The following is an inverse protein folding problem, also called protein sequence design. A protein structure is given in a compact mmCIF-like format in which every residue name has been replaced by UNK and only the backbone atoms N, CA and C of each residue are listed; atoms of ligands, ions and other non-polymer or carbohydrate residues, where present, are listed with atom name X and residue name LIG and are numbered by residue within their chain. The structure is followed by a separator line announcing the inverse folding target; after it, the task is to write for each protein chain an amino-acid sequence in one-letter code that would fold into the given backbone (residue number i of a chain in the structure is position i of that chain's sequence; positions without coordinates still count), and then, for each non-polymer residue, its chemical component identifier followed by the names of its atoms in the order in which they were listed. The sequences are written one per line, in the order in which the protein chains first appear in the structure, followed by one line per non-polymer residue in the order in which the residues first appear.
data_IF_667355085274
#
_entry.id   IF_667355085274
#
_cell.length_a   1.000
_cell.length_b   1.000
_cell.length_c   1.000
_cell.angle_alpha   90.00
_cell.angle_beta   90.00
_cell.angle_gamma   90.00
#
_symmetry.space_group_name_H-M   'P 1'
#
loop_
_entity.id
_entity.type
_entity.pdbx_description
1 polymer ?
#
# COMPACT_ATOMS: atom_id res chain seq x y z
N UNK A 1 7.21 -14.38 21.06
CA UNK A 1 6.70 -14.42 20.14
C UNK A 1 5.56 -15.18 19.20
N UNK A 2 6.13 -16.68 19.68
CA UNK A 2 4.93 -17.93 19.47
C UNK A 2 3.61 -18.28 19.59
N UNK A 3 3.58 -17.78 21.04
CA UNK A 3 2.47 -17.58 21.84
C UNK A 3 0.90 -16.96 21.16
N UNK A 4 -0.01 -17.46 20.43
CA UNK A 4 -0.53 -17.24 19.64
C UNK A 4 -2.21 -16.38 20.93
N UNK A 5 -1.65 -16.75 21.85
CA UNK A 5 -3.19 -16.19 22.76
C UNK A 5 -2.84 -14.81 23.06
N UNK A 6 -1.31 -14.09 22.69
CA UNK A 6 -1.02 -13.09 22.96
C UNK A 6 -1.36 -11.76 21.82
N UNK A 7 -1.76 -10.39 22.14
CA UNK A 7 -2.05 -9.95 21.21
C UNK A 7 -0.51 -9.77 20.09
N UNK A 8 -0.59 -9.38 18.56
CA UNK A 8 0.11 -9.36 17.58
C UNK A 8 1.26 -8.29 17.65
N UNK A 9 1.21 -6.95 18.48
CA UNK A 9 2.02 -6.01 18.79
C UNK A 9 2.91 -6.40 19.88
N UNK A 10 2.17 -7.59 21.22
CA UNK A 10 3.58 -7.59 22.01
C UNK A 10 4.19 -8.77 21.88
N UNK A 11 3.71 -9.65 20.71
CA UNK A 11 4.17 -10.77 20.15
C UNK A 11 5.57 -10.23 19.50
N UNK A 12 5.02 -9.00 18.47
CA UNK A 12 6.61 -8.31 17.80
C UNK A 12 7.10 -7.79 18.95
N UNK A 13 6.86 -6.87 19.55
CA UNK A 13 7.61 -6.23 21.06
C UNK A 13 8.86 -6.94 21.37
N UNK A 14 8.07 -8.04 21.71
CA UNK A 14 9.07 -9.43 21.83
C UNK A 14 9.89 -9.99 21.32
N UNK A 15 9.93 -10.24 20.07
CA UNK A 15 10.88 -10.77 18.92
C UNK A 15 11.77 -9.14 18.79
N UNK A 16 11.13 -8.15 18.76
CA UNK A 16 12.60 -6.67 18.57
C UNK A 16 13.34 -6.96 19.82
N UNK A 17 12.94 -7.11 20.84
CA UNK A 17 13.79 -6.96 22.01
C UNK A 17 14.65 -7.48 21.92
N UNK A 18 14.53 -8.90 21.41
CA UNK A 18 15.38 -10.18 21.33
C UNK A 18 17.26 -9.43 20.28
N UNK A 19 16.21 -8.55 19.12
CA UNK A 19 17.35 -8.13 18.45
C UNK A 19 18.55 -7.29 18.98
N UNK A 20 19.50 -7.40 18.34
CA UNK A 20 20.95 -6.86 18.34
C UNK A 20 20.64 -5.11 17.67
N UNK A 21 21.29 -4.49 17.88
CA UNK A 21 20.76 -2.74 17.38
C UNK A 21 21.01 -3.34 15.90
N UNK A 22 21.87 -3.82 15.09
CA UNK A 22 22.03 -4.23 14.09
C UNK A 22 21.38 -5.11 13.12
N UNK A 23 21.17 -6.04 14.00
CA UNK A 23 19.99 -7.20 13.17
C UNK A 23 18.77 -5.78 13.04
N UNK A 24 18.10 -4.80 14.34
CA UNK A 24 17.35 -4.36 13.61
C UNK A 24 17.01 -3.13 12.54
N UNK A 25 18.59 -2.54 12.28
CA UNK A 25 18.86 -1.80 11.52
C UNK A 25 18.77 -2.49 10.19
N UNK A 26 18.86 -3.92 10.01
CA UNK A 26 18.56 -4.64 8.28
C UNK A 26 16.80 -5.25 8.92
N UNK A 27 16.22 -4.30 9.43
CA UNK A 27 14.57 -4.73 9.35
C UNK A 27 14.32 -3.52 8.96
N UNK A 28 14.90 -2.21 8.88
CA UNK A 28 14.16 -0.98 7.86
C UNK A 28 14.33 -0.44 7.08
N UNK A 29 14.65 -1.72 6.29
CA UNK A 29 14.52 -1.09 4.34
C UNK A 29 13.68 -2.70 4.37
N UNK A 30 13.24 -2.65 2.70
CA UNK A 30 12.09 -3.28 2.44
C UNK A 30 12.97 -4.81 1.96
N UNK A 31 14.04 -4.77 1.71
CA UNK A 31 14.61 -6.09 1.70
C UNK A 31 15.16 -6.35 2.96
N UNK A 32 14.15 -7.21 4.18
CA UNK A 32 14.59 -7.05 5.53
C UNK A 32 15.72 -8.50 5.18
N UNK A 33 17.02 -8.49 6.05
CA UNK A 33 18.05 -9.40 5.97
C UNK A 33 17.29 -10.93 6.90
N UNK A 34 17.89 -12.11 7.14
CA UNK A 34 17.28 -13.21 7.76
C UNK A 34 18.35 -12.75 8.98
N UNK A 35 17.56 -13.27 10.17
CA UNK A 35 17.86 -13.11 11.56
C UNK A 35 18.31 -15.04 12.01
N UNK A 36 19.12 -15.76 11.73
CA UNK A 36 19.24 -16.75 11.71
C UNK A 36 19.41 -17.30 12.64
N UNK A 37 19.67 -16.37 14.50
CA UNK A 37 20.06 -16.66 15.28
C UNK A 37 18.53 -16.97 15.61
N UNK A 38 17.86 -15.91 15.23
CA UNK A 38 16.41 -15.74 15.84
C UNK A 38 15.23 -16.72 14.87
N UNK A 39 16.30 -17.33 14.53
CA UNK A 39 15.11 -18.06 13.36
C UNK A 39 14.22 -17.22 12.56
N UNK A 40 14.29 -16.30 12.18
CA UNK A 40 14.13 -15.85 11.46
C UNK A 40 14.18 -15.76 10.26
N UNK A 41 13.25 -16.11 8.83
CA UNK A 41 13.89 -15.75 7.84
C UNK A 41 13.73 -14.34 6.69
N UNK A 42 14.61 -14.37 5.92
CA UNK A 42 14.47 -13.10 5.23
C UNK A 42 12.91 -12.33 4.89
N UNK A 43 12.98 -11.10 4.82
CA UNK A 43 11.30 -10.86 4.17
C UNK A 43 11.43 -9.84 3.35
N UNK A 44 10.94 -9.77 2.55
CA UNK A 44 10.60 -8.88 1.19
C UNK A 44 8.97 -8.05 1.42
N UNK A 45 9.19 -6.13 2.10
CA UNK A 45 8.23 -5.91 2.05
C UNK A 45 7.37 -5.43 1.08
N UNK A 46 8.44 -5.45 -0.47
CA UNK A 46 7.98 -4.79 -1.24
C UNK A 46 6.96 -5.69 -2.56
N UNK A 47 5.93 -6.19 -2.18
CA UNK A 47 5.40 -6.56 -3.34
C UNK A 47 3.88 -5.69 -3.87
N UNK A 48 3.82 -6.29 -5.11
CA UNK A 48 3.12 -5.29 -5.84
C UNK A 48 1.85 -6.20 -6.38
N UNK A 49 0.71 -5.66 -6.28
CA UNK A 49 -0.73 -6.25 -6.62
C UNK A 49 -2.10 -5.05 -6.98
N UNK A 50 -1.27 -4.00 -8.05
CA UNK A 50 -2.18 -2.89 -7.93
C UNK A 50 -3.53 -3.39 -9.50
N UNK A 51 -3.60 -4.41 -10.25
CA UNK A 51 -4.87 -4.93 -10.77
C UNK A 51 -4.58 -6.58 -11.14
N UNK A 52 -3.97 -7.32 -9.73
CA UNK A 52 -3.17 -8.47 -9.99
C UNK A 52 -2.02 -8.63 -9.22
N UNK A 53 -1.45 -9.85 -9.29
CA UNK A 53 -0.15 -9.94 -8.36
C UNK A 53 1.00 -9.55 -9.57
N UNK A 54 2.10 -8.27 -9.43
CA UNK A 54 3.35 -8.27 -10.72
C UNK A 54 4.54 -8.42 -9.80
N UNK A 55 5.12 -9.25 -11.03
CA UNK A 55 6.84 -8.93 -10.86
C UNK A 55 7.12 -7.76 -10.02
N UNK A 56 7.73 -8.21 -8.68
CA UNK A 56 8.40 -7.15 -7.27
C UNK A 56 9.20 -7.89 -6.85
N UNK A 57 10.20 -7.23 -6.02
CA UNK A 57 11.22 -7.88 -5.23
C UNK A 57 10.65 -9.21 -4.60
N UNK A 58 9.46 -8.60 -4.17
CA UNK A 58 8.52 -9.67 -2.76
C UNK A 58 7.83 -10.61 -4.04
N UNK A 59 7.72 -10.66 -5.48
CA UNK A 59 6.79 -11.22 -6.08
C UNK A 59 7.57 -12.30 -7.07
N UNK A 60 7.73 -13.44 -6.88
CA UNK A 60 8.38 -14.44 -8.18
C UNK A 60 7.06 -15.53 -8.86
N UNK A 61 7.13 -15.46 -10.63
CA UNK A 61 6.08 -16.42 -10.93
C UNK A 61 7.54 -17.57 -12.04
N UNK A 62 6.79 -18.40 -11.95
CA UNK A 62 7.63 -19.69 -12.53
C UNK A 62 7.36 -21.02 -11.52
N UNK A 63 7.84 -21.94 -12.54
CA UNK A 63 7.50 -23.60 -11.97
C UNK A 63 5.64 -23.58 -11.84
N UNK A 64 5.12 -23.92 -11.25
CA UNK A 64 3.54 -24.26 -11.07
C UNK A 64 3.03 -22.72 -10.19
N UNK A 65 3.97 -21.94 -10.25
CA UNK A 65 2.94 -20.62 -10.47
C UNK A 65 3.89 -20.02 -11.44
N UNK A 66 3.37 -19.61 -13.11
CA UNK A 66 3.77 -19.40 -14.07
C UNK A 66 3.18 -18.04 -14.17
N UNK A 67 1.90 -17.77 -13.78
CA UNK A 67 1.30 -16.36 -13.95
C UNK A 67 0.03 -16.67 -12.82
N UNK A 68 -0.59 -15.31 -12.52
CA UNK A 68 -1.62 -14.69 -11.68
C UNK A 68 -2.65 -14.25 -12.68
N UNK A 69 -3.77 -13.92 -12.10
CA UNK A 69 -5.01 -12.54 -13.12
C UNK A 69 -4.87 -11.73 -13.23
N UNK A 70 -4.55 -10.76 -14.37
CA UNK A 70 -4.43 -9.56 -14.65
C UNK A 70 -5.77 -9.44 -15.01
N UNK A 71 -6.17 -8.28 -14.22
CA UNK A 71 -7.55 -7.50 -13.90
C UNK A 71 -7.49 -6.05 -15.39
N UNK A 72 -8.36 -5.20 -15.17
CA UNK A 72 -8.17 -4.42 -15.67
C UNK A 72 -7.80 -2.93 -14.84
N UNK A 73 -6.72 -2.43 -15.56
CA UNK A 73 -6.24 -0.87 -14.52
C UNK A 73 -7.05 -0.32 -13.71
N UNK A 74 -6.78 0.00 -12.47
CA UNK A 74 -7.71 0.70 -11.27
C UNK A 74 -8.95 1.75 -12.08
N UNK A 75 -8.30 2.53 -12.83
CA UNK A 75 -9.22 3.88 -14.13
C UNK A 75 -10.40 3.01 -14.82
N UNK A 76 -9.95 1.69 -15.44
CA UNK A 76 -11.17 1.02 -16.14
C UNK A 76 -12.39 0.41 -15.31
N UNK A 77 -11.69 -0.42 -13.91
CA UNK A 77 -12.54 -1.17 -12.97
C UNK A 77 -13.39 0.14 -12.08
N UNK A 78 -12.87 0.65 -11.47
CA UNK A 78 -13.69 2.21 -10.95
C UNK A 78 -14.65 2.27 -12.11
N UNK A 79 -14.90 2.71 -13.85
CA UNK A 79 -15.91 3.11 -14.23
C UNK A 79 -16.60 2.06 -14.61
N UNK A 80 -17.03 1.26 -13.79
CA UNK A 80 -18.10 0.18 -13.73
C UNK A 80 -18.79 0.90 -12.74
N UNK A 81 -18.70 1.69 -11.86
CA UNK A 81 -19.19 2.35 -10.55
C UNK A 81 -19.95 1.14 -9.60
N UNK A 82 -19.14 -0.10 -9.81
CA UNK A 82 -19.59 -0.87 -8.95
C UNK A 82 -18.62 -1.55 -7.49
N UNK A 83 -18.64 -1.03 -7.08
CA UNK A 83 -17.70 -1.15 -5.79
C UNK A 83 -17.93 -2.47 -5.10
N UNK A 84 -19.03 -3.48 -5.11
CA UNK A 84 -19.22 -4.84 -5.22
C UNK A 84 -18.17 -5.83 -5.80
N UNK A 85 -17.87 -5.33 -7.36
CA UNK A 85 -16.71 -5.76 -8.51
C UNK A 85 -15.77 -5.28 -7.62
N UNK A 86 -15.15 -4.68 -7.58
CA UNK A 86 -13.58 -3.64 -6.89
C UNK A 86 -13.44 -4.42 -5.69
N UNK A 87 -14.25 -5.04 -4.52
CA UNK A 87 -14.32 -5.97 -3.95
C UNK A 87 -14.06 -7.45 -4.04
N UNK A 88 -14.65 -7.96 -5.43
CA UNK A 88 -14.73 -9.19 -5.63
C UNK A 88 -13.36 -9.72 -6.27
N UNK A 89 -13.08 -8.62 -6.91
CA UNK A 89 -11.62 -8.59 -7.26
C UNK A 89 -10.29 -8.46 -6.36
N UNK A 90 -10.31 -7.52 -5.67
CA UNK A 90 -9.17 -7.37 -4.36
C UNK A 90 -10.10 -8.81 -3.93
N UNK A 91 -10.64 -9.41 -3.39
CA UNK A 91 -10.71 -10.99 -2.64
C UNK A 91 -9.98 -11.63 -3.70
N UNK A 92 -10.12 -11.86 -4.84
CA UNK A 92 -9.37 -12.89 -5.92
C UNK A 92 -8.15 -12.74 -5.90
N UNK A 93 -7.81 -11.29 -5.88
CA UNK A 93 -6.21 -11.11 -5.91
C UNK A 93 -5.29 -11.57 -4.52
N UNK A 94 -6.17 -10.99 -3.78
CA UNK A 94 -5.66 -11.71 -2.03
C UNK A 94 -5.41 -13.01 -1.46
N UNK A 95 -6.40 -14.07 -2.65
CA UNK A 95 -6.29 -15.16 -2.61
C UNK A 95 -5.07 -15.43 -3.61
N UNK A 96 -4.90 -15.12 -4.17
CA UNK A 96 -3.48 -15.33 -5.46
C UNK A 96 -2.39 -15.09 -4.43
N UNK A 97 -2.55 -13.81 -3.70
CA UNK A 97 -1.28 -13.45 -2.79
C UNK A 97 -0.68 -14.60 -2.05
N UNK A 98 -2.20 -15.15 -1.28
CA UNK A 98 -1.84 -16.31 0.06
C UNK A 98 -1.30 -17.56 -0.96
N UNK A 99 -1.69 -17.94 -1.97
CA UNK A 99 -1.14 -18.74 -2.98
C UNK A 99 0.04 -19.06 -3.45
N UNK A 100 1.02 -17.93 -3.97
CA UNK A 100 1.82 -17.30 -3.70
C UNK A 100 2.79 -17.10 -2.64
N UNK A 101 2.38 -16.88 -1.65
CA UNK A 101 2.92 -16.50 -0.36
C UNK A 101 2.92 -18.70 0.45
N UNK A 102 2.45 -19.09 0.19
CA UNK A 102 2.40 -20.44 0.96
C UNK A 102 3.76 -21.22 -0.10
N UNK A 103 3.82 -21.05 -0.99
CA UNK A 103 4.59 -21.26 -2.20
C UNK A 103 5.95 -20.30 -2.21
N UNK A 104 5.98 -19.41 -1.14
CA UNK A 104 7.19 -18.94 -0.81
C UNK A 104 8.05 -17.72 -1.87
N UNK A 105 6.86 -17.57 -2.82
CA UNK A 105 6.87 -17.16 -4.02
C UNK A 105 6.06 -15.09 -3.92
N UNK A 106 5.77 -14.79 -3.08
CA UNK A 106 5.12 -13.69 -2.61
C UNK A 106 5.22 -13.09 -1.02
N UNK A 107 5.68 -11.96 -1.02
CA UNK A 107 5.41 -11.19 0.63
C UNK A 107 3.88 -11.00 0.93
N UNK A 108 3.64 -10.54 2.14
CA UNK A 108 2.27 -10.32 2.68
C UNK A 108 2.15 -8.96 2.83
N UNK A 109 3.46 -8.12 2.35
CA UNK A 109 2.55 -6.45 2.37
C UNK A 109 2.91 -6.12 0.96
N UNK A 110 1.46 -5.60 0.12
CA UNK A 110 1.21 -5.35 -1.11
C UNK A 110 1.53 -3.92 -0.90
N UNK A 111 2.21 -3.37 -2.28
CA UNK A 111 2.23 -1.50 -2.54
C UNK A 111 0.69 -1.21 -3.27
N UNK A 112 -0.49 -1.33 -2.52
CA UNK A 112 -1.53 -1.35 -2.84
C UNK A 112 -2.76 -0.65 -2.18
N UNK A 113 -4.05 0.00 -2.77
CA UNK A 113 -3.83 0.67 -4.16
C UNK A 113 -2.80 2.01 -4.26
N UNK A 114 -2.79 2.27 -5.58
CA UNK A 114 -2.40 3.76 -5.48
C UNK A 114 -4.26 4.86 -5.90
N UNK A 115 -4.07 5.74 -4.72
CA UNK A 115 -5.40 6.71 -4.34
C UNK A 115 -4.95 7.85 -4.65
N UNK A 116 -3.88 8.05 -5.40
CA UNK A 116 -3.75 9.49 -5.30
C UNK A 116 -5.12 10.15 -6.75
N UNK A 117 -5.42 11.31 -6.41
CA UNK A 117 -6.47 12.02 -7.35
C UNK A 117 -5.82 12.38 -8.74
N UNK A 118 -6.45 11.59 -9.95
CA UNK A 118 -5.88 11.72 -11.29
C UNK A 118 -6.01 13.40 -11.70
N UNK A 119 -5.86 14.07 -11.11
CA UNK A 119 -5.96 15.89 -11.28
C UNK A 119 -5.88 16.03 -12.33
N UNK A 120 -4.65 15.98 -12.99
CA UNK A 120 -3.95 16.33 -14.11
C UNK A 120 -3.72 15.02 -15.28
N UNK A 121 -4.65 15.94 -16.34
CA UNK A 121 -4.63 14.43 -17.10
C UNK A 121 -3.41 13.61 -18.21
N UNK A 122 -2.66 14.50 -17.63
CA UNK A 122 -1.17 14.09 -18.52
C UNK A 122 -0.35 13.36 -17.30
N UNK A 123 -0.76 13.19 -16.06
CA UNK A 123 0.10 12.38 -15.62
C UNK A 123 -0.19 10.76 -16.03
N UNK A 124 1.75 10.45 -16.01
CA UNK A 124 1.66 8.98 -16.63
C UNK A 124 0.89 7.94 -15.81
N UNK A 125 0.76 8.07 -14.52
CA UNK A 125 0.14 7.06 -13.92
C UNK A 125 -1.27 7.58 -13.50
N UNK A 126 -1.90 8.58 -13.81
CA UNK A 126 -3.28 8.51 -13.74
C UNK A 126 -4.15 7.32 -14.43
N UNK A 127 -3.82 6.48 -15.08
CA UNK A 127 -4.33 5.23 -15.47
C UNK A 127 -4.23 4.00 -14.08
N UNK A 128 -3.36 4.09 -13.30
CA UNK A 128 -3.50 3.37 -11.97
C UNK A 128 -4.09 4.00 -10.74
N UNK A 129 -5.25 5.01 -10.99
CA UNK A 129 -6.27 5.76 -9.85
C UNK A 129 -7.43 5.37 -10.36
N UNK A 130 -8.18 5.47 -9.28
CA UNK A 130 -9.91 5.12 -9.36
C UNK A 130 -10.24 6.51 -10.14
N UNK A 131 -9.26 7.82 -10.76
CA UNK A 131 -10.51 9.00 -11.33
C UNK A 131 -9.67 10.28 -10.52
N UNK A 132 -10.50 11.44 -11.15
CA UNK A 132 -10.28 12.69 -10.64
C UNK A 132 -11.19 12.61 -9.62
N UNK A 133 -12.06 12.05 -9.14
CA UNK A 133 -13.30 12.80 -7.89
C UNK A 133 -12.96 11.87 -6.71
N UNK A 134 -12.91 12.80 -5.53
CA UNK A 134 -12.51 12.21 -4.00
C UNK A 134 -12.77 11.25 -3.47
N UNK A 135 -14.50 11.64 -4.13
CA UNK A 135 -15.52 10.55 -3.28
C UNK A 135 -15.67 9.09 -3.94
N UNK A 136 -15.61 8.97 -4.85
CA UNK A 136 -15.33 8.05 -6.28
C UNK A 136 -14.15 6.82 -5.96
N UNK A 137 -13.30 8.03 -5.44
CA UNK A 137 -11.56 7.11 -5.29
C UNK A 137 -11.77 6.44 -4.07
N UNK A 138 -12.64 7.83 -2.65
CA UNK A 138 -12.78 7.21 -1.33
C UNK A 138 -13.42 5.41 -1.65
N UNK A 139 -14.73 5.38 -2.24
CA UNK A 139 -16.00 4.18 -1.98
C UNK A 139 -14.84 3.18 -2.87
N UNK A 140 -14.24 3.12 -3.60
CA UNK A 140 -13.21 2.34 -4.12
C UNK A 140 -11.86 1.40 -3.74
N UNK A 141 -11.44 2.49 -2.93
CA UNK A 141 -10.63 2.41 -1.94
C UNK A 141 -10.81 1.42 -0.53
N UNK A 142 -11.76 1.87 -0.02
CA UNK A 142 -12.78 0.86 0.70
C UNK A 142 -12.97 -0.08 0.53
N UNK A 143 -13.62 -0.45 -0.71
CA UNK A 143 -14.07 -1.49 -1.34
C UNK A 143 -12.88 -2.49 -1.67
N UNK A 144 -11.81 -2.10 -1.89
CA UNK A 144 -10.56 -2.88 -2.49
C UNK A 144 -9.81 -2.80 -1.33
N UNK A 145 -9.09 -2.07 -0.34
CA UNK A 145 -8.82 -2.53 1.26
C UNK A 145 -9.69 -3.68 1.62
N UNK A 146 -10.64 -3.13 1.85
CA UNK A 146 -11.80 -4.67 2.70
C UNK A 146 -11.53 -6.02 1.97
N UNK A 147 -11.63 -6.07 0.73
CA UNK A 147 -11.14 -7.16 0.31
C UNK A 147 -9.75 -7.62 -0.26
N UNK A 148 -8.85 -7.38 0.03
CA UNK A 148 -7.57 -7.11 0.32
C UNK A 148 -7.20 -8.03 1.79
N UNK A 149 -7.55 -7.00 3.09
CA UNK A 149 -6.95 -6.99 4.09
C UNK A 149 -7.88 -8.07 4.76
N UNK A 150 -9.49 -8.56 4.59
CA UNK A 150 -10.26 -9.05 5.31
C UNK A 150 -10.13 -10.48 4.97
N UNK A 151 -9.42 -11.52 6.08
CA UNK A 151 -9.76 -12.95 5.41
C UNK A 151 -10.83 -13.36 5.86
N UNK A 152 -11.24 -14.85 6.37
CA UNK A 152 -11.78 -15.86 7.18
C UNK A 152 -12.15 -15.40 8.62
N UNK A 153 -10.80 -15.35 9.13
CA UNK A 153 -10.45 -15.29 10.33
C UNK A 153 -10.00 -13.71 10.74
N UNK A 154 -10.59 -12.74 11.23
CA UNK A 154 -10.76 -11.47 11.53
C UNK A 154 -9.52 -11.41 12.69
N UNK A 155 -8.99 -12.14 13.29
CA UNK A 155 -7.94 -11.85 14.26
C UNK A 155 -6.49 -11.70 13.37
N UNK A 156 -6.55 -12.14 12.12
CA UNK A 156 -5.43 -11.90 10.76
C UNK A 156 -6.15 -10.96 9.63
N UNK A 157 -5.28 -10.38 9.08
CA UNK A 157 -4.88 -9.68 7.90
C UNK A 157 -4.66 -11.18 7.14
N UNK A 158 -5.54 -10.53 5.82
CA UNK A 158 -5.30 -11.98 5.18
C UNK A 158 -3.91 -11.49 4.04
N UNK A 159 -4.11 -9.93 3.55
CA UNK A 159 -2.63 -9.48 3.25
C UNK A 159 -2.77 -8.19 4.01
N UNK A 160 -1.71 -7.12 3.95
CA UNK A 160 -1.87 -6.03 4.11
C UNK A 160 -1.25 -5.02 3.10
N UNK A 161 -2.45 -4.46 3.03
CA UNK A 161 -2.52 -3.40 1.75
C UNK A 161 -1.70 -2.13 2.18
N UNK A 162 -1.62 -1.26 1.03
CA UNK A 162 -0.38 0.34 1.42
C UNK A 162 -1.23 1.05 0.64
N UNK A 163 -1.83 2.30 1.09
CA UNK A 163 -2.54 2.83 0.17
C UNK A 163 -1.71 4.42 0.62
N UNK A 164 -1.22 4.03 -1.20
CA UNK A 164 0.20 5.09 -2.00
C UNK A 164 -0.81 6.06 -2.83
N UNK A 165 0.12 7.30 -3.10
CA UNK A 165 1.41 7.84 -2.07
C UNK A 165 0.94 9.09 -1.65
N UNK A 166 0.94 9.25 -0.39
CA UNK A 166 0.66 10.47 0.58
C UNK A 166 1.59 11.23 0.47
N UNK A 167 1.33 12.50 0.74
CA UNK A 167 0.02 12.79 -0.01
C UNK A 167 0.96 13.95 -1.61
N UNK A 168 -0.67 14.16 -2.26
CA UNK A 168 -0.83 14.79 -2.71
C UNK A 168 0.25 14.79 -4.36
N UNK A 169 0.48 13.81 -4.45
CA UNK A 169 1.51 13.25 -6.01
C UNK A 169 0.40 12.79 -6.89
N UNK A 170 0.43 13.75 -8.12
CA UNK A 170 -0.07 13.45 -8.93
C UNK A 170 0.79 14.18 -10.33
N UNK A 171 1.88 13.51 -10.57
CA UNK A 171 2.93 14.26 -11.49
C UNK A 171 4.17 13.34 -11.88
N UNK A 172 4.70 13.10 -12.75
CA UNK A 172 5.35 11.88 -12.98
C UNK A 172 6.96 13.21 -13.34
N UNK A 173 7.01 13.76 -14.23
CA UNK A 173 7.80 15.09 -15.02
C UNK A 173 7.19 15.31 -15.78
N UNK A 174 7.59 17.18 -15.52
CA UNK A 174 6.53 17.90 -16.42
C UNK A 174 7.17 18.84 -16.33
N UNK A 175 7.56 19.80 -17.76
CA UNK A 175 8.03 21.04 -17.72
C UNK A 175 9.56 21.19 -17.02
N UNK A 176 10.09 20.16 -16.95
CA UNK A 176 11.65 20.39 -15.87
C UNK A 176 11.47 20.06 -14.91
N UNK A 177 10.79 19.63 -14.29
CA UNK A 177 10.45 19.24 -13.04
C UNK A 177 10.19 17.85 -12.57
N UNK A 178 10.75 17.10 -11.98
CA UNK A 178 10.40 15.72 -11.83
C UNK A 178 9.94 15.51 -10.46
N UNK A 179 9.28 14.40 -10.06
CA UNK A 179 8.41 13.51 -9.12
C UNK A 179 9.12 14.07 -7.70
N UNK A 180 10.78 13.58 -7.95
CA UNK A 180 11.14 13.54 -7.05
C UNK A 180 11.94 14.82 -6.24
N UNK A 181 11.77 16.00 -7.27
CA UNK A 181 12.26 17.74 -6.58
C UNK A 181 10.48 18.25 -6.73
N UNK A 182 10.09 17.74 -7.07
CA UNK A 182 8.32 18.42 -7.18
C UNK A 182 7.99 18.79 -6.00
N UNK A 183 7.47 20.49 -5.98
CA UNK A 183 7.57 20.83 -4.42
C UNK A 183 5.95 21.37 -4.87
N UNK A 184 4.91 20.38 -4.14
CA UNK A 184 3.16 20.94 -4.21
C UNK A 184 3.19 22.37 -3.65
N UNK A 185 1.92 23.18 -3.93
CA UNK A 185 1.59 24.41 -3.07
C UNK A 185 0.40 23.97 -2.96
N UNK A 186 -0.46 23.89 -1.90
CA UNK A 186 -1.27 23.64 -1.95
C UNK A 186 -2.58 24.11 -0.30
N UNK A 187 -2.88 24.69 -0.75
CA UNK A 187 -4.13 25.19 0.27
C UNK A 187 -4.57 24.10 1.42
N UNK A 188 -4.39 24.72 2.75
CA UNK A 188 -5.02 23.79 3.75
C UNK A 188 -6.52 23.02 3.00
N UNK A 189 -7.27 24.06 2.32
CA UNK A 189 -9.01 23.53 1.48
C UNK A 189 -8.67 22.89 0.92
N UNK A 190 -7.45 23.18 -0.51
CA UNK A 190 -7.50 22.02 -1.09
C UNK A 190 -6.87 20.57 -0.86
N UNK A 191 -6.10 20.66 0.34
CA UNK A 191 -5.54 19.48 1.01
C UNK A 191 -6.42 18.57 1.69
N UNK A 192 -7.72 19.29 1.95
CA UNK A 192 -8.77 18.52 3.13
C UNK A 192 -10.01 17.94 2.17
N UNK A 193 -10.26 19.35 0.71
CA UNK A 193 -11.53 18.72 0.02
C UNK A 193 -10.95 17.72 -1.31
N UNK A 194 -9.65 17.55 -1.44
CA UNK A 194 -9.31 17.15 -2.39
C UNK A 194 -8.67 15.58 -2.30
N UNK A 195 -7.04 16.00 -1.57
CA UNK A 195 -6.33 15.12 -1.59
C UNK A 195 -5.87 14.38 -0.31
N UNK A 196 -6.91 14.28 0.71
CA UNK A 196 -7.07 13.69 2.16
C UNK A 196 -8.19 13.15 1.95
N UNK A 197 -9.33 13.11 1.14
CA UNK A 197 -10.39 12.21 1.25
C UNK A 197 -10.25 10.53 1.20
N UNK A 198 -9.56 10.32 0.27
CA UNK A 198 -9.07 9.09 0.13
C UNK A 198 -8.28 8.08 1.01
N UNK A 199 -7.35 9.10 1.65
CA UNK A 199 -6.56 8.60 2.46
C UNK A 199 -7.24 8.67 3.91
N UNK A 200 -8.04 9.66 3.92
CA UNK A 200 -8.78 9.32 5.10
C UNK A 200 -10.06 7.89 5.16
N UNK A 201 -10.22 7.81 4.21
CA UNK A 201 -11.33 6.76 4.07
C UNK A 201 -10.53 5.29 4.24
N UNK A 202 -9.29 5.52 3.73
CA UNK A 202 -8.49 4.74 3.68
C UNK A 202 -7.80 4.07 5.18
N UNK A 203 -7.60 4.98 5.72
CA UNK A 203 -6.83 4.93 7.55
C UNK A 203 -8.39 4.68 8.19
N UNK A 204 -9.00 5.87 8.45
CA UNK A 204 -10.46 5.64 9.75
C UNK A 204 -11.06 4.96 8.94
N UNK A 205 -11.97 4.22 7.98
CA UNK A 205 -13.32 3.41 7.96
C UNK A 205 -12.26 2.09 7.12
N UNK A 206 -11.15 2.30 6.37
CA UNK A 206 -10.71 0.40 6.18
C UNK A 206 -9.83 -0.17 6.92
N UNK A 207 -9.60 0.40 7.40
CA UNK A 207 -8.24 0.15 8.55
C UNK A 207 -6.85 -0.33 7.20
N UNK A 208 -6.12 0.33 7.00
CA UNK A 208 -5.65 0.23 6.07
C UNK A 208 -4.04 -0.31 6.99
N UNK A 209 -3.29 -1.70 7.11
CA UNK A 209 -2.27 -2.11 7.62
C UNK A 209 -1.19 -0.98 7.25
N UNK A 210 -1.03 0.01 5.96
CA UNK A 210 0.15 0.43 5.94
C UNK A 210 -0.32 1.98 4.95
N UNK A 211 0.58 2.63 4.89
CA UNK A 211 0.92 3.99 3.73
C UNK A 211 1.80 4.20 3.40
N UNK A 212 2.02 4.29 2.13
CA UNK A 212 3.40 4.80 1.40
C UNK A 212 2.98 6.62 1.15
N UNK A 213 4.87 7.17 1.69
CA UNK A 213 4.98 8.39 1.71
C UNK A 213 4.94 8.42 0.54
N UNK A 214 4.72 9.64 -0.31
CA UNK A 214 5.12 10.25 -1.44
C UNK A 214 6.58 11.04 -1.65
N UNK A 215 7.09 10.80 -2.94
CA UNK A 215 8.39 11.55 -2.97
C UNK A 215 8.74 12.85 -2.83
N UNK A 216 7.24 13.57 -3.23
CA UNK A 216 7.60 15.47 -3.45
C UNK A 216 7.65 15.97 -1.93
N UNK A 217 7.25 16.94 -2.25
CA UNK A 217 7.37 17.99 -1.12
C UNK A 217 6.10 18.73 -1.02
N UNK A 218 5.65 19.13 0.27
CA UNK A 218 3.53 19.83 0.35
C UNK A 218 4.48 21.25 0.76
N UNK A 219 4.33 22.01 0.30
CA UNK A 219 4.45 23.21 0.79
C UNK A 219 5.90 23.61 1.85
N UNK A 220 6.93 22.69 0.83
CA UNK A 220 8.34 23.34 1.06
C UNK A 220 8.97 21.83 2.13
N UNK A 221 8.35 21.07 2.46
CA UNK A 221 8.48 19.86 3.53
C UNK A 221 8.28 18.89 2.66
N UNK A 222 9.25 17.75 2.59
CA UNK A 222 9.36 16.70 2.35
C UNK A 222 8.13 15.37 2.83
N UNK A 223 7.21 15.01 1.75
CA UNK A 223 6.44 13.87 2.62
C UNK A 223 6.51 13.04 3.46
N UNK A 224 7.25 12.01 3.33
CA UNK A 224 8.12 11.47 4.15
C UNK A 224 8.91 11.69 5.06
N UNK A 225 9.25 13.27 5.53
CA UNK A 225 9.43 14.06 6.70
C UNK A 225 8.84 15.02 7.29
N UNK A 226 7.93 15.06 6.80
CA UNK A 226 6.03 15.57 6.90
C UNK A 226 5.76 15.34 8.42
N UNK A 227 6.21 15.84 9.52
CA UNK A 227 5.02 15.62 10.42
C UNK A 227 3.91 15.73 10.78
N UNK A 228 3.56 17.06 10.27
CA UNK A 228 2.00 16.99 10.16
C UNK A 228 1.27 15.99 9.67
N UNK A 229 1.74 15.32 8.45
CA UNK A 229 1.25 14.87 7.68
C UNK A 229 1.28 13.28 8.85
N UNK A 230 2.34 12.66 8.42
CA UNK A 230 2.31 11.53 9.51
C UNK A 230 2.46 11.42 10.80
N UNK A 231 2.47 12.07 11.38
CA UNK A 231 1.89 11.92 12.96
C UNK A 231 1.00 12.91 13.17
N UNK A 232 0.21 13.63 12.74
CA UNK A 232 -0.71 14.66 12.82
C UNK A 232 -2.35 13.69 12.44
N UNK A 233 -1.64 13.91 11.39
CA UNK A 233 -3.10 13.29 9.80
C UNK A 233 -3.35 11.84 9.81
N UNK A 234 -2.25 10.86 9.67
CA UNK A 234 -2.32 9.71 9.66
C UNK A 234 -2.48 8.63 10.78
N UNK A 235 -2.67 9.19 11.67
CA UNK A 235 -2.38 8.32 12.88
C UNK A 235 -3.62 8.73 14.03
#
# INVERSE_FOLDING_TARGET
TCNQALPAQQRAADLVSRMTIDEKITQMVTTAAAIPRLGLPKYEWWSEALHGLAYSPGVSFGGDLPAATSFPMQINLVASFTMRLVYHIATVISTEARAFNNENRAGLNFFTPTVNIFRDPRWGRGQETPGEDPFLTSEYVYALVQGLQRGEDERYLKIAADCKAYNAYDLENWNGTDRFHFDAKISDQDLVETFLPPFERCIRDAHVASIMCSYNSINGIPSCANQFEIAILAR
#
